data_IF_914616608220
#
_entry.id   IF_914616608220
#
_cell.length_a   1.000
_cell.length_b   1.000
_cell.length_c   1.000
_cell.angle_alpha   90.00
_cell.angle_beta   90.00
_cell.angle_gamma   90.00
#
_symmetry.space_group_name_H-M   'P 1'
#
loop_
_entity.id
_entity.type
_entity.pdbx_description
1 polymer ?
#
# COMPACT_ATOMS: atom_id res chain seq x y z
N UNK A 1 -20.41 -6.34 -9.14
CA UNK A 1 -20.85 -4.86 -8.84
C UNK A 1 -22.69 -4.22 -9.11
N UNK A 2 -23.67 -5.34 -9.88
CA UNK A 2 -24.80 -4.95 -9.42
C UNK A 2 -25.29 -4.45 -8.70
N UNK A 3 -25.13 -4.94 -7.27
CA UNK A 3 -25.69 -4.90 -6.04
C UNK A 3 -25.73 -3.18 -5.68
N UNK A 4 -24.85 -2.67 -5.60
CA UNK A 4 -24.31 -1.58 -5.57
C UNK A 4 -24.02 -0.21 -6.60
N UNK A 5 -24.60 -0.75 -7.61
CA UNK A 5 -24.95 -0.28 -8.44
C UNK A 5 -26.06 1.83 -8.90
N UNK A 6 -27.06 1.29 -8.41
CA UNK A 6 -28.04 2.07 -7.60
C UNK A 6 -27.41 3.06 -7.03
N UNK A 7 -26.91 2.10 -5.61
CA UNK A 7 -26.80 2.95 -4.24
C UNK A 7 -25.44 4.05 -4.34
N UNK A 8 -24.44 2.98 -5.22
CA UNK A 8 -22.93 4.21 -4.89
C UNK A 8 -21.83 4.12 -6.29
N UNK A 9 -22.95 4.80 -7.49
CA UNK A 9 -22.73 4.71 -8.82
C UNK A 9 -20.79 5.12 -8.95
N UNK A 10 -20.78 6.21 -8.61
CA UNK A 10 -19.04 6.64 -8.28
C UNK A 10 -18.21 5.82 -7.39
N UNK A 11 -18.53 5.18 -6.49
CA UNK A 11 -17.92 3.75 -6.40
C UNK A 11 -17.38 2.41 -6.91
N UNK A 12 -18.67 2.31 -7.60
CA UNK A 12 -18.43 0.99 -8.65
C UNK A 12 -17.97 1.57 -9.40
N UNK A 13 -17.80 2.87 -10.19
CA UNK A 13 -16.85 3.40 -11.64
C UNK A 13 -15.31 3.56 -10.98
N UNK A 14 -15.11 3.90 -9.80
CA UNK A 14 -13.84 4.10 -9.31
C UNK A 14 -13.36 2.44 -8.79
N UNK A 15 -14.23 1.24 -8.13
CA UNK A 15 -13.20 0.11 -8.48
C UNK A 15 -12.92 -0.38 -9.72
N UNK A 16 -14.17 -0.36 -10.83
CA UNK A 16 -13.48 -0.79 -12.39
C UNK A 16 -12.37 0.06 -13.13
N UNK A 17 -12.32 1.10 -12.74
CA UNK A 17 -10.94 1.58 -13.19
C UNK A 17 -9.88 1.64 -12.33
N UNK A 18 -10.09 0.76 -10.99
CA UNK A 18 -8.72 0.61 -10.55
C UNK A 18 -8.78 -1.30 -10.18
N UNK A 19 -9.12 -1.65 -10.98
CA UNK A 19 -9.29 -2.94 -10.81
C UNK A 19 -8.31 -4.10 -11.04
N UNK A 20 -7.13 -3.56 -12.07
CA UNK A 20 -5.90 -4.06 -11.98
C UNK A 20 -4.60 -4.06 -11.14
N UNK A 21 -4.65 -2.81 -10.28
CA UNK A 21 -4.15 -2.23 -9.51
C UNK A 21 -4.30 -2.89 -7.99
N UNK A 22 -5.65 -3.24 -7.48
CA UNK A 22 -6.42 -3.84 -6.88
C UNK A 22 -5.67 -5.28 -6.57
N UNK A 23 -5.41 -6.14 -7.40
CA UNK A 23 -5.13 -7.53 -8.03
C UNK A 23 -3.43 -7.19 -8.05
N UNK A 24 -2.74 -6.60 -7.93
CA UNK A 24 -1.62 -6.23 -7.85
C UNK A 24 -0.73 -6.93 -6.89
N UNK A 25 -1.57 -7.27 -5.60
CA UNK A 25 -0.58 -7.79 -4.81
C UNK A 25 -0.94 -9.28 -4.73
N UNK A 26 -2.03 -9.67 -5.14
CA UNK A 26 -1.83 -11.25 -5.58
C UNK A 26 -0.47 -11.99 -6.02
N UNK A 27 0.04 -11.58 -7.34
CA UNK A 27 1.69 -12.34 -7.13
C UNK A 27 2.23 -12.30 -5.92
N UNK A 28 2.11 -11.49 -5.19
CA UNK A 28 3.03 -11.59 -4.08
C UNK A 28 3.42 -12.62 -2.94
N UNK A 29 4.16 -12.99 -1.98
CA UNK A 29 3.83 -14.07 -1.37
C UNK A 29 2.89 -13.96 -0.14
N UNK A 30 2.21 -14.56 0.71
CA UNK A 30 1.43 -14.35 1.42
C UNK A 30 1.81 -13.96 2.73
N UNK A 31 2.82 -13.83 3.29
CA UNK A 31 3.20 -12.93 4.29
C UNK A 31 3.05 -11.41 4.16
N UNK A 32 3.48 -10.70 2.93
CA UNK A 32 3.50 -9.77 2.15
C UNK A 32 2.36 -9.52 1.75
N UNK A 33 1.20 -9.74 1.13
CA UNK A 33 0.19 -10.14 0.89
C UNK A 33 -1.39 -9.56 2.07
N UNK A 34 -0.44 -10.39 3.30
CA UNK A 34 -1.84 -10.27 4.91
C UNK A 34 -1.28 -8.72 4.88
N UNK A 35 -0.14 -8.64 5.05
CA UNK A 35 -0.21 -6.73 5.21
C UNK A 35 -0.57 -5.83 4.41
N UNK A 36 -0.33 -5.99 3.25
CA UNK A 36 -0.54 -4.89 2.05
C UNK A 36 -2.10 -4.78 2.03
N UNK A 37 -3.17 -6.11 2.42
CA UNK A 37 -4.15 -5.77 2.28
C UNK A 37 -4.65 -4.98 2.88
N UNK A 38 -4.46 -4.49 4.61
CA UNK A 38 -4.87 -3.78 5.69
C UNK A 38 -3.96 -2.14 5.40
N UNK A 39 -4.83 -0.85 5.24
CA UNK A 39 -4.64 0.29 5.14
C UNK A 39 -4.31 0.88 6.49
N UNK A 40 -4.53 -0.09 7.86
CA UNK A 40 -4.33 0.23 9.07
C UNK A 40 -3.35 1.07 9.69
N UNK A 41 -2.11 0.85 8.97
CA UNK A 41 -0.68 1.34 9.66
C UNK A 41 -0.77 2.22 9.00
N UNK A 42 -1.47 3.02 8.33
CA UNK A 42 -1.42 4.65 7.21
C UNK A 42 -2.80 4.89 7.91
N UNK A 43 -3.81 4.87 8.34
CA UNK A 43 -4.95 5.25 9.08
C UNK A 43 -4.62 5.59 10.63
N UNK A 44 -3.86 4.48 11.42
CA UNK A 44 -3.39 4.90 12.58
C UNK A 44 -1.92 6.26 12.52
N UNK A 45 -1.21 6.48 11.31
CA UNK A 45 -0.27 6.95 11.18
C UNK A 45 -0.90 8.94 11.07
N UNK A 46 -2.36 8.64 10.32
CA UNK A 46 -2.83 9.47 9.08
C UNK A 46 -3.39 9.91 10.96
N UNK A 47 -4.27 9.55 11.28
CA UNK A 47 -5.02 9.70 12.77
C UNK A 47 -4.18 10.45 13.69
N UNK A 48 -2.69 10.20 13.99
CA UNK A 48 -1.85 10.53 14.73
C UNK A 48 -1.44 11.92 14.48
N UNK A 49 -0.86 11.98 12.64
CA UNK A 49 -1.18 13.38 12.31
C UNK A 49 -1.84 14.49 12.74
N UNK A 50 -3.21 13.78 12.43
CA UNK A 50 -4.53 14.39 12.54
C UNK A 50 -4.90 14.91 14.34
N UNK A 51 -4.81 14.44 15.28
CA UNK A 51 -4.48 14.52 16.45
C UNK A 51 -3.88 15.54 17.18
N UNK A 52 -2.28 15.87 16.41
CA UNK A 52 -1.33 17.03 16.29
C UNK A 52 -2.09 18.29 15.80
N UNK A 53 -2.16 18.06 15.04
CA UNK A 53 -2.91 19.39 13.82
C UNK A 53 -4.60 20.00 14.97
N UNK A 54 -4.83 19.23 15.21
CA UNK A 54 -6.25 19.82 16.06
C UNK A 54 -6.17 20.58 17.15
N UNK A 55 -4.69 20.13 17.40
CA UNK A 55 -4.39 21.14 19.40
C UNK A 55 -3.72 22.53 18.41
N UNK A 56 -3.33 22.49 17.11
CA UNK A 56 -2.72 23.59 16.33
C UNK A 56 -3.81 24.21 15.85
N UNK A 57 -4.65 23.91 15.06
CA UNK A 57 -5.90 24.81 14.38
C UNK A 57 -5.52 25.64 12.99
N UNK A 58 -4.45 26.41 13.64
CA UNK A 58 -4.24 27.24 12.23
C UNK A 58 -2.03 27.11 12.06
N UNK A 59 -1.95 26.87 11.36
CA UNK A 59 -0.63 26.93 11.30
C UNK A 59 -0.09 28.51 10.64
N UNK A 60 0.86 28.83 11.46
CA UNK A 60 1.76 30.54 11.18
C UNK A 60 2.20 30.62 9.36
N UNK A 61 2.67 29.10 8.83
CA UNK A 61 3.34 29.37 7.52
C UNK A 61 3.25 27.26 7.21
N UNK A 62 3.71 27.18 5.84
CA UNK A 62 3.72 25.89 5.24
C UNK A 62 4.57 25.30 6.07
N UNK A 63 5.92 25.50 6.19
CA UNK A 63 7.50 25.30 6.98
C UNK A 63 6.81 24.49 7.80
N UNK A 64 6.43 25.65 9.38
CA UNK A 64 5.72 24.84 10.59
C UNK A 64 4.83 23.78 10.48
N UNK A 65 4.14 23.66 9.59
CA UNK A 65 3.24 21.77 9.48
C UNK A 65 4.25 21.26 9.25
N UNK A 66 4.96 21.45 8.18
CA UNK A 66 5.97 20.34 7.17
C UNK A 66 6.90 20.33 8.57
N UNK A 67 7.25 20.97 9.23
CA UNK A 67 8.00 20.48 10.52
C UNK A 67 7.75 19.93 11.87
N UNK A 68 6.58 19.93 11.69
CA UNK A 68 5.69 19.12 12.86
C UNK A 68 5.35 17.69 11.92
N UNK A 69 4.81 17.71 11.04
CA UNK A 69 4.73 16.43 10.34
C UNK A 69 5.87 15.47 10.19
N UNK A 70 7.23 15.80 10.03
CA UNK A 70 8.32 15.48 9.47
C UNK A 70 8.61 15.31 10.50
N UNK A 71 8.96 15.96 12.01
CA UNK A 71 9.29 15.45 13.37
C UNK A 71 8.26 14.08 13.62
N UNK A 72 7.13 14.34 13.36
CA UNK A 72 6.15 12.83 13.68
C UNK A 72 6.59 11.65 12.81
N UNK A 73 7.06 11.88 11.48
CA UNK A 73 6.98 11.08 10.70
C UNK A 73 8.91 10.40 10.75
N UNK A 74 9.51 11.37 11.27
CA UNK A 74 11.17 10.98 11.42
C UNK A 74 10.73 9.77 13.31
N UNK A 75 9.80 10.09 14.38
CA UNK A 75 10.00 9.63 15.13
C UNK A 75 9.55 8.15 15.13
N UNK A 76 8.40 8.31 13.96
CA UNK A 76 7.81 7.00 13.81
C UNK A 76 8.79 6.08 12.89
N UNK A 77 9.37 6.66 12.01
CA UNK A 77 10.71 5.67 11.19
C UNK A 77 11.75 5.20 12.22
N UNK A 78 12.19 5.77 12.87
CA UNK A 78 12.98 5.29 14.24
C UNK A 78 12.55 4.28 15.11
N UNK A 79 10.93 4.20 15.43
CA UNK A 79 10.52 3.04 15.95
C UNK A 79 10.17 1.88 15.12
N UNK A 80 9.62 2.06 13.74
CA UNK A 80 9.97 0.91 12.93
C UNK A 80 11.13 0.57 12.14
N UNK A 81 11.77 1.23 12.28
CA UNK A 81 13.38 0.30 11.94
C UNK A 81 14.04 -0.68 13.37
N UNK A 82 13.56 -0.04 14.81
CA UNK A 82 13.70 -0.71 15.48
C UNK A 82 13.17 -2.31 15.55
N UNK A 83 12.20 -2.76 15.26
CA UNK A 83 11.06 -3.38 15.39
C UNK A 83 11.00 -4.19 14.18
N UNK A 84 11.94 -3.71 13.27
CA UNK A 84 11.56 -4.46 11.71
C UNK A 84 10.51 -4.43 11.37
N UNK A 85 9.27 -3.61 10.86
CA UNK A 85 8.23 -3.95 10.88
C UNK A 85 7.72 -4.60 9.66
N UNK A 86 8.50 -4.58 8.97
CA UNK A 86 8.50 -5.08 7.39
C UNK A 86 9.99 -5.52 7.04
N UNK A 87 9.86 -6.88 7.49
CA UNK A 87 11.13 -7.37 6.64
C UNK A 87 11.29 -7.47 5.20
N UNK A 88 11.99 -7.33 4.49
CA UNK A 88 12.35 -7.15 2.80
C UNK A 88 12.96 -8.48 2.09
N UNK A 89 13.81 -9.51 3.08
CA UNK A 89 15.02 -10.28 3.05
C UNK A 89 13.97 -11.32 1.95
N UNK A 90 13.07 -12.02 2.66
CA UNK A 90 12.27 -13.15 1.45
C UNK A 90 11.54 -12.35 0.59
N UNK A 91 10.98 -11.14 0.24
CA UNK A 91 10.47 -10.30 -1.14
C UNK A 91 11.72 -10.16 -1.95
N UNK A 92 12.89 -9.79 -1.86
CA UNK A 92 14.36 -9.78 -2.54
C UNK A 92 14.50 -11.40 -3.16
N UNK A 93 14.68 -12.25 -2.47
CA UNK A 93 14.86 -13.88 -2.62
C UNK A 93 13.57 -13.80 -3.67
N UNK A 94 12.23 -13.88 -3.30
CA UNK A 94 10.99 -14.24 -4.53
C UNK A 94 11.60 -13.11 -5.59
N UNK A 95 11.40 -12.09 -5.73
CA UNK A 95 12.08 -11.24 -6.89
C UNK A 95 12.78 -11.97 -7.59
N UNK A 96 14.15 -12.21 -7.17
CA UNK A 96 15.30 -12.18 -7.75
C UNK A 96 14.94 -13.96 -8.27
N UNK A 97 13.99 -14.90 -8.10
CA UNK A 97 13.27 -16.09 -8.64
C UNK A 97 12.50 -15.85 -10.03
N UNK A 98 11.78 -14.82 -9.47
CA UNK A 98 10.54 -14.21 -10.37
C UNK A 98 10.53 -13.55 -11.54
N UNK A 99 11.72 -12.67 -11.25
CA UNK A 99 12.19 -11.78 -12.71
C UNK A 99 13.05 -12.60 -13.61
N UNK A 100 13.77 -13.50 -12.96
CA UNK A 100 14.55 -14.01 -13.96
C UNK A 100 14.18 -15.54 -14.66
N UNK A 101 13.18 -15.90 -14.52
CA UNK A 101 12.27 -17.10 -14.84
C UNK A 101 10.95 -16.32 -16.02
N UNK A 102 11.22 -15.72 -17.37
CA UNK A 102 10.03 -15.20 -18.25
C UNK A 102 9.55 -16.99 -17.94
N UNK A 103 7.86 -16.55 -17.81
CA UNK A 103 7.46 -18.01 -18.11
C UNK A 103 7.48 -18.61 -19.78
N UNK A 104 8.09 -19.76 -19.81
CA UNK A 104 7.88 -20.41 -20.48
C UNK A 104 6.38 -20.74 -21.25
N UNK A 105 5.74 -20.10 -22.18
CA UNK A 105 4.88 -20.41 -22.86
C UNK A 105 4.99 -21.58 -23.69
N UNK A 106 5.05 -22.87 -22.91
CA UNK A 106 4.85 -23.85 -24.13
C UNK A 106 3.92 -23.78 -24.84
N UNK A 107 4.42 -23.04 -26.06
CA UNK A 107 3.48 -23.05 -27.63
C UNK A 107 3.32 -24.72 -28.05
N UNK A 108 2.33 -25.09 -27.68
CA UNK A 108 1.80 -25.93 -28.22
C UNK A 108 1.59 -26.22 -29.70
N UNK A 109 3.28 -26.84 -30.44
CA UNK A 109 2.92 -27.29 -31.56
C UNK A 109 2.10 -28.31 -31.95
N UNK A 110 0.53 -28.28 -32.15
CA UNK A 110 0.07 -29.34 -32.56
C UNK A 110 -0.83 -29.02 -33.25
N UNK A 111 -0.90 -28.45 -34.91
CA UNK A 111 -1.65 -28.51 -35.53
C UNK A 111 -1.02 -28.65 -36.91
N UNK A 112 -0.95 -30.31 -37.05
CA UNK A 112 -0.27 -30.40 -38.23
C UNK A 112 -1.37 -31.55 -39.02
#
# INVERSE_FOLDING_TARGET
MARFAETAPKSCVCLEGAFEDMFAILPLPEKYRRRLRTSNMQERLNEEIRRREKVIRIFPNDAAAIRMVGALLSEQNDEWLGRAYFDMTEYFEWKATTVAKPAAVKRDRRAA
#
